data_IF_592956395475
#
_entry.id   IF_592956395475
#
_cell.length_a   1.000
_cell.length_b   1.000
_cell.length_c   1.000
_cell.angle_alpha   90.00
_cell.angle_beta   90.00
_cell.angle_gamma   90.00
#
_symmetry.space_group_name_H-M   'P 1'
#
loop_
_entity.id
_entity.type
_entity.pdbx_description
1 polymer ?
#
# COMPACT_ATOMS: atom_id res chain seq x y z
N UNK A 1 -7.65 11.10 5.65
CA UNK A 1 -6.77 10.20 6.98
C UNK A 1 -7.20 8.56 6.50
N UNK A 2 -6.60 8.02 7.27
CA UNK A 2 -7.14 6.84 7.83
C UNK A 2 -8.11 6.40 7.89
N UNK A 3 -8.95 5.79 6.96
CA UNK A 3 -10.35 5.41 7.47
C UNK A 3 -10.29 4.08 8.40
N UNK A 4 -9.70 3.01 8.38
CA UNK A 4 -9.50 2.29 9.25
C UNK A 4 -9.00 2.92 11.08
N UNK A 5 -9.04 3.90 11.41
CA UNK A 5 -9.08 4.89 13.08
C UNK A 5 -10.54 4.83 12.93
N UNK A 6 -11.31 5.11 12.49
CA UNK A 6 -12.64 5.40 12.42
C UNK A 6 -13.37 4.48 13.23
N UNK A 7 -14.11 4.21 14.44
CA UNK A 7 -14.78 3.22 14.73
C UNK A 7 -16.03 2.61 14.26
N UNK A 8 -16.75 3.38 14.03
CA UNK A 8 -17.87 3.32 13.06
C UNK A 8 -17.77 3.10 11.42
N UNK A 9 -16.74 2.82 11.09
CA UNK A 9 -16.53 2.10 9.84
C UNK A 9 -17.53 0.95 9.33
N UNK A 10 -16.99 -0.26 10.35
CA UNK A 10 -18.08 -1.01 9.61
C UNK A 10 -19.36 -0.81 9.57
N UNK A 11 -20.42 -0.23 10.55
CA UNK A 11 -21.71 0.30 10.33
C UNK A 11 -21.84 1.29 9.31
N UNK A 12 -21.21 1.83 8.96
CA UNK A 12 -20.69 2.89 8.02
C UNK A 12 -21.23 2.14 6.59
N UNK A 13 -19.77 1.29 6.50
CA UNK A 13 -20.08 0.45 5.45
C UNK A 13 -20.86 -0.92 5.24
N UNK A 14 -21.67 -1.50 6.00
CA UNK A 14 -22.61 -2.11 5.82
C UNK A 14 -23.84 -1.31 5.30
N UNK A 15 -24.00 0.30 5.77
CA UNK A 15 -25.05 1.10 4.94
C UNK A 15 -24.90 1.47 3.69
N UNK A 16 -23.38 1.15 3.38
CA UNK A 16 -23.36 1.55 1.97
C UNK A 16 -23.23 -0.05 1.00
N UNK A 17 -23.14 -1.11 1.47
CA UNK A 17 -23.83 -2.37 0.97
C UNK A 17 -24.95 -2.25 1.06
N UNK A 18 -26.01 -2.26 1.68
CA UNK A 18 -27.56 -2.28 1.67
C UNK A 18 -27.99 -1.10 0.67
N UNK A 19 -27.48 -0.35 0.32
CA UNK A 19 -27.26 0.37 -1.05
C UNK A 19 -26.99 -0.39 -1.96
N UNK A 20 -26.73 -1.15 -2.59
CA UNK A 20 -26.11 -2.07 -3.45
C UNK A 20 -24.80 -2.00 -4.43
N UNK A 21 -23.82 -1.36 -3.46
CA UNK A 21 -22.46 -0.71 -3.87
C UNK A 21 -21.76 -1.52 -3.62
N UNK A 22 -20.76 -1.42 -4.59
CA UNK A 22 -19.32 -2.35 -4.21
C UNK A 22 -18.73 -1.55 -3.12
N UNK A 23 -17.68 -2.13 -2.41
CA UNK A 23 -16.68 -1.57 -1.65
C UNK A 23 -15.56 -1.62 -1.82
N UNK A 24 -14.41 -0.29 -2.06
CA UNK A 24 -13.16 -0.09 -2.04
C UNK A 24 -12.79 0.24 -0.90
N UNK A 25 -12.01 -0.19 -0.13
CA UNK A 25 -10.83 0.28 1.63
C UNK A 25 -9.87 0.65 0.40
N UNK A 26 -9.08 1.96 0.64
CA UNK A 26 -7.70 2.83 0.60
C UNK A 26 -7.39 2.71 2.42
N UNK A 27 -6.19 1.81 2.27
CA UNK A 27 -5.84 2.28 3.81
C UNK A 27 -4.21 1.87 3.91
N UNK A 28 -3.32 2.54 4.76
CA UNK A 28 -1.54 2.42 4.99
C UNK A 28 -1.64 1.00 5.92
N UNK A 29 -2.54 0.17 6.22
CA UNK A 29 -2.39 -1.00 6.87
C UNK A 29 -2.03 -0.57 8.31
N UNK A 30 -1.90 0.18 9.03
CA UNK A 30 -1.76 0.54 10.66
C UNK A 30 -2.28 -0.03 11.30
N UNK A 31 -4.09 -0.42 10.86
CA UNK A 31 -4.85 -0.96 11.93
C UNK A 31 -5.04 -1.98 11.39
N UNK A 32 -4.44 -3.48 11.38
CA UNK A 32 -4.93 -4.94 11.07
C UNK A 32 -5.60 -5.29 11.57
N UNK A 33 -6.40 -5.04 13.05
CA UNK A 33 -7.31 -5.13 14.08
C UNK A 33 -8.80 -5.04 13.41
N UNK A 34 -8.95 -4.01 13.19
CA UNK A 34 -10.22 -3.01 11.71
C UNK A 34 -9.79 -3.86 11.04
N UNK A 35 -9.50 -3.81 9.79
CA UNK A 35 -8.73 -4.56 8.48
C UNK A 35 -9.53 -6.22 9.03
N UNK A 36 -9.13 -6.54 9.61
CA UNK A 36 -9.47 -7.94 9.78
C UNK A 36 -10.81 -8.13 10.26
N UNK A 37 -11.46 -7.64 10.87
CA UNK A 37 -12.95 -7.45 11.03
C UNK A 37 -13.61 -7.21 9.46
N UNK A 38 -13.41 -6.24 8.63
CA UNK A 38 -13.85 -6.15 7.67
C UNK A 38 -13.68 -7.16 6.70
N UNK A 39 -12.52 -7.83 6.22
CA UNK A 39 -12.44 -9.00 5.98
C UNK A 39 -12.82 -10.08 6.05
N UNK A 40 -13.48 -10.23 7.61
CA UNK A 40 -14.57 -11.33 7.84
C UNK A 40 -15.52 -11.29 7.90
N UNK A 41 -16.08 -9.73 7.60
CA UNK A 41 -17.48 -9.86 7.58
C UNK A 41 -17.97 -9.89 6.33
N UNK A 42 -16.39 -10.07 5.29
CA UNK A 42 -17.10 -10.20 3.85
C UNK A 42 -17.36 -9.19 3.22
N UNK A 43 -17.54 -7.89 4.14
CA UNK A 43 -18.24 -6.32 3.46
C UNK A 43 -17.01 -5.75 2.23
N UNK A 44 -15.89 -6.01 2.49
CA UNK A 44 -14.84 -5.42 1.13
C UNK A 44 -14.52 -6.14 0.18
N UNK A 45 -15.21 -5.79 -1.02
CA UNK A 45 -14.56 -6.13 -2.85
C UNK A 45 -13.24 -5.93 -3.16
N UNK A 46 -12.77 -4.90 -2.75
CA UNK A 46 -11.41 -4.47 -3.42
C UNK A 46 -11.00 -4.24 -1.85
N UNK A 47 -9.69 -4.01 -1.81
CA UNK A 47 -8.42 -3.45 -0.62
C UNK A 47 -7.48 -3.01 -1.56
N UNK A 48 -6.57 -1.55 -1.75
CA UNK A 48 -5.99 -0.87 -2.04
C UNK A 48 -4.92 -0.82 -0.59
N UNK A 49 -3.81 -1.31 -0.47
CA UNK A 49 -2.90 -0.88 0.57
C UNK A 49 -1.67 -0.62 -0.08
N UNK A 50 -1.26 0.72 0.84
CA UNK A 50 -0.26 1.62 0.72
C UNK A 50 1.15 0.91 1.71
N UNK A 51 2.47 0.60 0.80
CA UNK A 51 3.42 -0.03 1.49
C UNK A 51 4.47 1.33 0.90
N UNK A 52 4.93 2.10 2.39
CA UNK A 52 5.39 3.31 2.33
C UNK A 52 7.05 2.78 1.78
N UNK A 53 7.81 2.03 1.99
CA UNK A 53 9.12 1.76 1.79
C UNK A 53 9.72 0.10 2.37
N UNK A 54 10.82 -0.35 2.02
CA UNK A 54 11.04 -1.29 2.71
C UNK A 54 10.86 -1.74 3.66
N UNK A 55 10.85 -2.89 4.63
CA UNK A 55 10.97 -2.88 6.01
C UNK A 55 11.85 -2.14 7.22
N UNK A 56 13.11 -2.32 6.22
CA UNK A 56 14.59 -1.97 6.68
C UNK A 56 14.69 -0.14 6.79
N UNK A 57 13.57 0.60 5.70
CA UNK A 57 13.54 1.92 5.94
C UNK A 57 12.36 2.67 6.08
N UNK A 58 11.17 1.45 7.02
CA UNK A 58 9.81 1.83 7.11
C UNK A 58 9.32 3.05 7.71
N UNK A 59 10.38 2.91 9.30
CA UNK A 59 9.89 4.04 10.23
C UNK A 59 10.89 5.03 9.44
N UNK A 60 11.73 5.08 8.81
CA UNK A 60 12.26 6.84 8.14
C UNK A 60 11.40 7.27 7.70
N UNK A 61 10.87 6.36 6.41
CA UNK A 61 10.01 6.83 5.40
C UNK A 61 8.53 7.51 6.13
N UNK A 62 8.38 6.70 7.62
CA UNK A 62 6.61 7.08 8.34
C UNK A 62 7.30 7.80 9.57
N UNK A 63 8.28 8.77 9.02
CA UNK A 63 8.73 9.82 10.20
C UNK A 63 9.01 9.58 11.66
N UNK A 64 10.22 8.21 11.80
CA UNK A 64 10.49 7.53 13.01
C UNK A 64 9.44 6.77 13.61
N UNK A 65 8.28 6.32 13.08
CA UNK A 65 6.91 5.57 13.58
C UNK A 65 7.27 4.45 13.70
N UNK A 66 7.10 3.42 14.24
CA UNK A 66 7.22 1.60 15.07
C UNK A 66 6.04 1.21 14.47
N UNK A 67 5.54 1.12 13.09
CA UNK A 67 4.39 0.66 12.83
C UNK A 67 4.54 -0.39 11.63
N UNK A 68 5.86 -0.96 11.96
CA UNK A 68 6.13 -2.20 10.29
C UNK A 68 5.59 -3.43 11.07
N UNK A 69 5.55 -3.18 12.05
CA UNK A 69 4.91 -5.26 12.44
C UNK A 69 3.05 -5.03 12.36
N UNK A 70 2.47 -4.00 12.50
CA UNK A 70 0.79 -3.68 12.20
C UNK A 70 0.96 -4.19 10.44
N UNK A 71 1.62 -2.93 10.28
CA UNK A 71 1.76 -3.16 8.33
C UNK A 71 1.55 -4.70 8.00
N UNK A 72 2.82 -5.24 8.63
CA UNK A 72 3.31 -6.78 8.12
C UNK A 72 1.98 -7.60 8.60
N UNK A 73 1.76 -7.62 9.53
CA UNK A 73 0.17 -8.28 9.59
C UNK A 73 -1.19 -8.18 9.02
N UNK A 74 -1.02 -6.42 8.52
CA UNK A 74 -1.98 -6.25 6.96
C UNK A 74 -1.60 -6.76 6.26
N UNK A 75 -0.56 -7.01 5.55
CA UNK A 75 0.15 -7.69 4.54
C UNK A 75 -0.45 -8.76 4.56
N UNK A 76 -0.08 -9.65 5.71
CA UNK A 76 -0.49 -11.20 5.41
C UNK A 76 -2.35 -11.32 5.72
N UNK A 77 -2.74 -10.71 6.39
CA UNK A 77 -4.33 -11.21 6.32
C UNK A 77 -4.56 -10.24 4.40
N UNK A 78 -4.45 -9.94 3.72
CA UNK A 78 -4.75 -9.81 2.56
C UNK A 78 -4.17 -10.53 1.90
N UNK A 79 -3.13 -11.29 2.26
CA UNK A 79 -2.38 -12.14 1.26
C UNK A 79 -3.45 -13.43 1.56
N UNK A 80 -3.86 -13.79 2.76
CA UNK A 80 -5.01 -14.85 3.11
C UNK A 80 -6.30 -14.74 2.85
N UNK A 81 -6.52 -13.28 2.40
CA UNK A 81 -7.91 -12.85 1.87
C UNK A 81 -8.22 -13.69 0.86
N UNK A 82 -9.92 -13.83 0.58
CA UNK A 82 -10.75 -14.07 -0.49
C UNK A 82 -11.25 -12.64 -1.25
N UNK A 83 -11.15 -11.10 -0.51
CA UNK A 83 -10.99 -10.29 -0.71
C UNK A 83 -10.20 -9.76 -2.23
N UNK A 84 -10.24 -9.38 -2.87
CA UNK A 84 -9.66 -8.86 -4.38
C UNK A 84 -8.61 -7.47 -3.69
N UNK A 85 -7.76 -7.98 -4.28
CA UNK A 85 -6.24 -6.67 -3.51
C UNK A 85 -5.41 -6.01 -4.65
N UNK A 86 -4.43 -4.49 -4.22
CA UNK A 86 -3.80 -5.00 -4.86
C UNK A 86 -2.47 -4.00 -3.79
N UNK A 87 -1.25 -3.82 -3.12
CA UNK A 87 -0.63 -2.90 -2.91
C UNK A 87 -0.05 -1.98 -3.33
N UNK A 88 0.57 -1.06 -3.33
CA UNK A 88 0.94 0.39 -4.29
C UNK A 88 2.25 1.29 -3.23
N UNK A 89 3.31 1.49 -3.89
CA UNK A 89 3.91 2.57 -3.37
C UNK A 89 4.22 3.78 -4.55
N UNK A 90 3.86 4.87 -3.28
CA UNK A 90 4.33 6.06 -4.27
C UNK A 90 6.01 6.71 -4.22
N UNK A 91 6.28 6.18 -5.23
CA UNK A 91 7.78 6.15 -4.68
C UNK A 91 8.59 7.11 -5.38
N UNK A 92 9.71 7.81 -4.49
CA UNK A 92 10.82 8.98 -4.50
C UNK A 92 11.61 9.07 -4.03
N UNK A 93 12.56 9.78 -4.83
CA UNK A 93 14.30 9.75 -4.58
C UNK A 93 14.17 10.75 -3.09
N UNK A 94 15.19 10.45 -2.47
CA UNK A 94 16.06 9.54 -2.35
C UNK A 94 15.74 8.10 -1.80
N UNK A 95 14.33 7.81 -1.44
CA UNK A 95 13.74 7.31 -0.33
C UNK A 95 13.53 5.84 -1.10
N UNK A 96 13.34 5.70 -2.30
CA UNK A 96 13.17 4.20 -3.34
C UNK A 96 14.43 4.28 -4.26
N UNK A 97 15.03 3.18 -4.21
CA UNK A 97 16.08 2.79 -5.21
C UNK A 97 15.63 1.34 -5.45
N UNK A 98 16.45 1.16 -6.55
CA UNK A 98 15.97 -0.68 -6.94
C UNK A 98 16.45 -1.65 -5.81
N UNK A 99 17.13 -0.99 -4.62
CA UNK A 99 17.71 -1.94 -3.64
C UNK A 99 16.36 -1.83 -2.97
N UNK A 100 15.30 -1.15 -2.46
CA UNK A 100 14.65 -0.77 -2.01
C UNK A 100 13.29 -2.00 -2.50
N UNK A 101 13.36 -1.79 -3.47
CA UNK A 101 12.30 -2.00 -4.58
C UNK A 101 12.21 -3.95 -4.40
N UNK A 102 13.78 -3.95 -4.39
CA UNK A 102 14.18 -5.86 -4.35
C UNK A 102 13.52 -6.35 -2.55
N UNK A 103 13.95 -5.50 -1.82
CA UNK A 103 12.77 -5.44 -0.82
C UNK A 103 11.95 -5.61 -0.46
N UNK A 104 11.18 -5.08 -0.85
CA UNK A 104 9.88 -4.83 -0.94
C UNK A 104 9.26 -6.18 -1.45
N UNK A 105 9.56 -6.06 -3.01
CA UNK A 105 9.47 -7.34 -3.77
C UNK A 105 9.64 -8.16 -3.09
N UNK A 106 10.56 -9.00 -2.56
CA UNK A 106 10.83 -10.24 -1.86
C UNK A 106 9.93 -10.59 -0.22
N UNK A 107 9.62 -8.75 0.19
CA UNK A 107 8.77 -9.31 1.38
C UNK A 107 7.33 -9.34 1.13
N UNK A 108 7.22 -8.97 -0.41
CA UNK A 108 5.13 -8.96 -0.81
C UNK A 108 5.36 -10.29 -1.49
N UNK A 109 6.04 -10.93 -1.89
CA UNK A 109 6.30 -11.86 -2.54
C UNK A 109 5.00 -12.70 -2.87
N UNK A 110 4.82 -13.01 -3.93
CA UNK A 110 2.69 -14.08 -4.76
C UNK A 110 1.75 -12.60 -4.61
N UNK A 111 2.36 -11.56 -4.01
CA UNK A 111 1.06 -10.86 -3.96
C UNK A 111 0.15 -10.71 -5.38
N UNK A 112 -0.86 -9.79 -5.41
CA UNK A 112 -2.18 -10.24 -6.99
C UNK A 112 -1.40 -9.47 -7.73
N UNK A 113 -1.32 -8.24 -6.66
CA UNK A 113 -0.91 -6.97 -8.07
C UNK A 113 -0.31 -5.90 -6.99
N UNK A 114 1.15 -5.31 -8.15
CA UNK A 114 1.57 -4.34 -7.18
C UNK A 114 1.71 -3.49 -7.82
N UNK A 115 1.59 -2.13 -7.64
CA UNK A 115 1.19 -0.62 -8.60
C UNK A 115 2.29 0.50 -7.84
N UNK A 116 3.69 0.43 -8.67
CA UNK A 116 4.31 1.92 -8.57
C UNK A 116 3.58 3.06 -8.83
N UNK A 117 3.68 4.21 -7.81
CA UNK A 117 3.26 5.85 -8.44
C UNK A 117 4.12 6.42 -8.46
N UNK A 118 4.35 6.84 -9.15
CA UNK A 118 5.15 8.35 -9.35
C UNK A 118 5.11 9.38 -8.66
N UNK A 119 5.99 9.54 -7.40
CA UNK A 119 5.71 11.24 -6.70
C UNK A 119 5.17 12.05 -7.50
N UNK A 120 4.42 12.86 -7.17
CA UNK A 120 3.74 14.51 -7.53
C UNK A 120 3.88 15.53 -6.61
N UNK A 121 4.62 16.34 -6.55
CA UNK A 121 4.67 17.29 -5.99
C UNK A 121 3.19 17.88 -5.99
N UNK A 122 2.16 18.10 -4.66
CA UNK A 122 1.38 19.23 -5.42
C UNK A 122 1.65 20.69 -4.36
N UNK A 123 2.86 20.96 -3.93
CA UNK A 123 2.94 22.15 -3.16
C UNK A 123 3.04 21.99 -1.67
N UNK A 124 2.17 20.68 -1.26
CA UNK A 124 2.03 20.33 -0.10
C UNK A 124 2.85 19.89 0.86
N UNK A 125 4.13 19.66 0.58
CA UNK A 125 5.35 18.95 1.19
C UNK A 125 5.40 18.92 2.65
N UNK A 126 5.30 18.35 3.31
CA UNK A 126 5.44 18.81 5.26
C UNK A 126 7.06 18.09 5.02
N UNK A 127 7.76 17.99 4.86
CA UNK A 127 8.95 18.01 4.38
C UNK A 127 9.59 18.16 3.09
N UNK A 128 10.45 19.10 2.87
CA UNK A 128 11.87 18.85 1.62
C UNK A 128 12.34 17.87 1.62
N UNK A 129 13.26 17.49 -0.10
CA UNK A 129 13.95 16.59 -0.33
C UNK A 129 13.56 15.56 -1.10
N UNK A 130 12.33 15.56 -1.17
CA UNK A 130 11.96 14.80 -2.33
C UNK A 130 11.85 15.09 -3.18
N UNK A 131 12.04 14.14 -4.35
CA UNK A 131 11.98 14.07 -5.68
C UNK A 131 11.18 12.87 -6.63
N UNK A 132 10.78 13.39 -7.90
CA UNK A 132 10.05 12.06 -8.68
C UNK A 132 11.29 11.95 -8.97
N UNK A 133 10.77 10.19 -9.40
CA UNK A 133 11.69 9.91 -10.38
C UNK A 133 11.32 10.15 -11.53
N UNK A 134 12.38 9.88 -12.62
CA UNK A 134 12.72 9.92 -14.15
C UNK A 134 11.51 8.87 -14.96
N UNK A 135 11.12 8.23 -16.08
CA UNK A 135 10.67 7.57 -16.80
C UNK A 135 11.44 6.03 -16.70
N UNK A 136 12.77 5.99 -17.03
CA UNK A 136 13.70 5.61 -17.37
C UNK A 136 14.13 4.88 -15.70
N UNK A 137 14.26 5.72 -14.41
CA UNK A 137 13.91 5.24 -13.24
C UNK A 137 12.90 4.13 -13.18
N UNK A 138 11.91 5.01 -13.12
CA UNK A 138 10.17 4.36 -12.72
C UNK A 138 10.59 2.69 -13.64
N UNK A 139 10.90 2.77 -14.68
CA UNK A 139 11.26 1.24 -15.33
C UNK A 139 12.11 0.92 -14.28
N UNK A 140 13.14 0.93 -13.99
CA UNK A 140 14.32 0.10 -13.33
C UNK A 140 13.76 -0.55 -11.84
N UNK A 141 12.94 0.25 -11.03
CA UNK A 141 12.74 0.38 -10.07
C UNK A 141 11.62 -0.73 -10.08
N UNK A 142 10.60 -0.80 -11.59
CA UNK A 142 9.96 -1.65 -11.70
C UNK A 142 10.36 -3.09 -12.19
N UNK A 143 11.54 -2.97 -12.55
CA UNK A 143 11.95 -3.94 -13.41
C UNK A 143 12.74 -4.77 -12.18
N UNK A 144 13.15 -4.48 -10.64
CA UNK A 144 13.39 -4.79 -9.48
C UNK A 144 12.98 -5.39 -8.97
N UNK A 145 11.41 -5.15 -9.16
CA UNK A 145 10.63 -6.10 -8.42
C UNK A 145 9.83 -6.89 -9.27
N UNK A 146 9.89 -7.48 -10.37
CA UNK A 146 8.52 -8.25 -11.60
C UNK A 146 9.41 -9.65 -10.99
N UNK A 147 10.83 -9.85 -10.30
CA UNK A 147 11.51 -11.35 -10.11
C UNK A 147 10.37 -11.93 -9.06
N UNK A 148 9.50 -11.15 -8.51
CA UNK A 148 8.79 -11.41 -7.23
C UNK A 148 7.32 -11.53 -7.14
N UNK A 149 7.17 -10.32 -7.98
CA UNK A 149 5.74 -9.76 -8.21
C UNK A 149 5.66 -9.46 -9.83
N UNK A 150 5.07 -10.85 -10.59
CA UNK A 150 4.94 -10.58 -12.14
C UNK A 150 4.11 -9.50 -12.90
N UNK A 151 2.91 -9.50 -11.75
CA UNK A 151 2.20 -8.32 -12.56
C UNK A 151 1.97 -6.56 -11.22
N UNK A 152 3.53 -6.60 -11.14
CA UNK A 152 3.95 -5.30 -11.02
C UNK A 152 3.57 -4.09 -12.31
N UNK A 153 2.85 -3.07 -12.40
CA UNK A 153 2.84 -2.00 -12.57
C UNK A 153 3.17 -0.88 -12.33
N UNK A 154 3.30 0.46 -13.73
CA UNK A 154 3.65 1.44 -13.10
C UNK A 154 1.98 2.45 -13.54
N UNK A 155 1.67 3.20 -12.20
CA UNK A 155 0.11 4.08 -12.60
C UNK A 155 0.83 5.39 -12.81
N UNK A 156 -0.28 6.08 -13.60
CA UNK A 156 -0.01 7.60 -13.67
C UNK A 156 1.10 7.87 -14.13
N UNK A 157 1.97 7.44 -15.07
CA UNK A 157 3.05 7.90 -16.18
C UNK A 157 2.09 8.03 -17.67
#
# INVERSE_FOLDING_TARGET
>A
GEPTLQPELPEFLEKIRDLGYAIKLDTNGTNPGMLKILLHNGILDYVAMDIKNSPRRYAETCGGADILSRVQESVLLLQDSLADYEFRTTVCRPLHTEREMEEIGRWLKEAKRYFLQPFVDSGSLVSGGVQAHTRDELARLRQAVLPYIPNTQLRGI
#
